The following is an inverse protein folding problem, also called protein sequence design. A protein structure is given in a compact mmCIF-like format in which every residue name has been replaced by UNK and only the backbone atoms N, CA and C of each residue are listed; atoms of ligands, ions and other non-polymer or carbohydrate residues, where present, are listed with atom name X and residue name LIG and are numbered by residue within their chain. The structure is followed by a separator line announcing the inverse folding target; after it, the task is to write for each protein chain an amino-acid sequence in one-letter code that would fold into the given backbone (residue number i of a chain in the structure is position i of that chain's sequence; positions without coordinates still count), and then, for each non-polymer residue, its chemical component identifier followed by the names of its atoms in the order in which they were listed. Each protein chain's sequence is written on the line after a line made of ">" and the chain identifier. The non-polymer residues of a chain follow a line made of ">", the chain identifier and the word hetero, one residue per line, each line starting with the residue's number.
data_IF_367953592989
#
_entry.id   IF_367953592989
#
_cell.length_a   1.000
_cell.length_b   1.000
_cell.length_c   1.000
_cell.angle_alpha   90.00
_cell.angle_beta   90.00
_cell.angle_gamma   90.00
#
_symmetry.space_group_name_H-M   'P 1'
#
loop_
_entity.id
_entity.type
_entity.pdbx_description
1 polymer ?
#
# COMPACT_ATOMS: atom_id res chain seq x y z
N UNK A 1 8.34 9.19 13.14
CA UNK A 1 8.03 8.79 11.68
C UNK A 1 9.54 8.21 10.80
N UNK A 2 8.87 6.69 10.32
CA UNK A 2 10.36 6.24 9.30
C UNK A 2 9.89 6.02 7.91
N UNK A 3 10.58 5.98 7.15
CA UNK A 3 9.73 5.23 5.62
C UNK A 3 10.91 4.80 5.33
N UNK A 4 10.47 3.51 4.65
CA UNK A 4 11.73 2.13 3.95
C UNK A 4 10.74 2.61 2.31
N UNK A 5 12.09 2.60 1.63
CA UNK A 5 12.42 2.42 0.01
C UNK A 5 12.66 0.79 -0.66
N UNK A 6 11.57 -0.03 -0.29
CA UNK A 6 11.67 -1.24 -0.75
C UNK A 6 11.19 -1.87 -2.22
N UNK A 7 10.62 -0.91 -2.78
CA UNK A 7 11.02 -1.01 -4.51
C UNK A 7 12.18 -0.56 -4.99
N UNK A 8 12.88 -1.60 -4.98
CA UNK A 8 14.43 -0.78 -5.18
C UNK A 8 14.74 -1.11 -6.87
N UNK A 9 13.49 -1.20 -7.57
CA UNK A 9 13.91 -1.13 -9.66
C UNK A 9 13.39 -0.31 -9.90
N UNK A 10 12.29 0.33 -9.09
CA UNK A 10 11.64 1.30 -9.73
C UNK A 10 12.58 2.91 -9.17
N UNK A 11 13.80 3.79 -9.94
CA UNK A 11 14.20 4.31 -9.56
C UNK A 11 13.32 5.84 -9.40
N UNK A 12 12.01 5.72 -9.84
CA UNK A 12 11.17 7.33 -9.78
C UNK A 12 10.79 7.06 -8.52
N UNK A 13 10.66 5.58 -7.70
CA UNK A 13 9.81 5.66 -7.00
C UNK A 13 10.44 5.79 -5.50
N UNK A 14 11.75 5.32 -5.28
CA UNK A 14 13.32 6.29 -4.69
C UNK A 14 12.62 7.77 -4.52
N UNK A 15 12.96 8.43 -5.72
CA UNK A 15 12.99 10.10 -5.57
C UNK A 15 11.93 10.49 -5.12
N UNK A 16 10.61 9.92 -5.29
CA UNK A 16 9.35 10.13 -5.05
C UNK A 16 9.48 10.21 -3.28
N UNK A 17 9.87 9.02 -2.84
CA UNK A 17 9.75 8.76 -1.31
C UNK A 17 10.70 9.47 -0.78
N UNK A 18 11.64 10.00 -1.48
CA UNK A 18 12.82 10.99 -0.67
C UNK A 18 12.28 12.29 -0.91
N UNK A 19 11.61 12.72 -1.44
CA UNK A 19 11.01 13.99 -1.62
C UNK A 19 9.27 14.21 -0.96
N UNK A 20 9.10 13.08 -0.58
CA UNK A 20 8.04 13.18 0.54
C UNK A 20 8.56 13.15 2.05
N UNK A 21 9.97 12.11 2.38
CA UNK A 21 10.35 11.67 3.47
C UNK A 21 10.63 13.56 4.14
N UNK A 22 11.50 14.40 2.92
CA UNK A 22 11.93 15.91 3.16
C UNK A 22 11.02 16.68 3.47
N UNK A 23 9.61 16.27 2.47
CA UNK A 23 8.35 17.50 3.36
C UNK A 23 7.54 16.99 4.70
N UNK A 24 7.46 15.69 4.98
CA UNK A 24 7.26 15.42 6.03
C UNK A 24 7.99 15.18 7.10
N UNK A 25 9.53 15.81 7.00
CA UNK A 25 10.55 14.89 8.11
C UNK A 25 10.66 13.73 8.86
N UNK A 26 10.38 12.95 7.92
CA UNK A 26 10.29 10.94 7.68
C UNK A 26 11.87 11.04 7.57
N UNK A 27 12.22 10.10 8.74
CA UNK A 27 13.69 9.15 8.01
C UNK A 27 13.68 8.63 6.99
N UNK A 28 14.32 8.69 6.22
CA UNK A 28 14.22 7.57 4.80
C UNK A 28 14.97 6.78 4.79
N UNK A 29 15.03 5.34 4.94
CA UNK A 29 15.88 3.97 4.89
C UNK A 29 15.70 3.74 3.48
N UNK A 30 16.83 3.48 2.51
CA UNK A 30 16.80 3.03 1.36
C UNK A 30 18.48 2.50 0.73
N UNK A 31 18.21 1.47 0.24
CA UNK A 31 19.66 0.93 -0.60
C UNK A 31 19.68 1.44 -1.89
N UNK A 32 21.33 1.26 -2.44
CA UNK A 32 21.36 1.30 -3.90
C UNK A 32 20.39 0.28 -4.91
N UNK A 33 20.32 0.80 -5.81
CA UNK A 33 19.28 0.35 -7.30
C UNK A 33 19.80 -1.10 -7.23
N UNK A 34 17.97 -2.04 -6.81
CA UNK A 34 18.40 -2.91 -7.77
C UNK A 34 19.29 -3.84 -5.84
N UNK A 35 19.03 -3.34 -4.63
CA UNK A 35 19.15 -4.28 -3.69
C UNK A 35 18.35 -5.16 -3.34
N UNK A 36 18.00 -5.88 -2.10
CA UNK A 36 17.39 -6.98 -1.89
C UNK A 36 16.55 -5.98 -1.08
N UNK A 37 15.13 -6.14 -1.19
CA UNK A 37 13.94 -5.21 -0.98
C UNK A 37 13.96 -5.67 0.97
N UNK A 38 14.31 -7.29 0.86
CA UNK A 38 14.39 -7.48 2.47
C UNK A 38 15.61 -6.80 3.27
N UNK A 39 16.58 -6.75 2.65
CA UNK A 39 17.35 -5.97 3.18
C UNK A 39 16.69 -4.63 4.09
N UNK A 40 16.52 -3.97 2.63
CA UNK A 40 16.16 -2.49 2.90
C UNK A 40 14.84 -2.67 4.43
N UNK A 41 13.92 -3.53 4.10
CA UNK A 41 13.06 -3.88 5.20
C UNK A 41 13.68 -4.27 6.48
N UNK A 42 14.78 -4.95 6.71
CA UNK A 42 15.49 -5.00 8.09
C UNK A 42 15.72 -4.24 8.35
N UNK A 43 16.93 -3.26 7.92
CA UNK A 43 17.47 -1.91 8.35
C UNK A 43 16.56 -0.58 8.44
N UNK A 44 15.32 -0.45 7.66
CA UNK A 44 14.70 0.33 8.09
C UNK A 44 14.03 -0.14 9.70
N UNK A 45 13.44 -1.61 9.93
CA UNK A 45 13.43 -1.90 11.38
C UNK A 45 14.48 -1.63 12.18
N UNK A 46 15.48 -1.81 11.89
CA UNK A 46 16.33 -1.19 13.04
C UNK A 46 16.67 0.37 13.06
N UNK A 47 16.93 0.75 12.04
CA UNK A 47 16.86 2.55 11.97
C UNK A 47 15.40 3.00 12.60
N UNK A 48 14.26 2.79 12.53
CA UNK A 48 12.90 2.78 13.18
C UNK A 48 13.46 2.40 15.11
N UNK A 49 13.70 1.82 14.92
CA UNK A 49 13.77 1.12 16.58
C UNK A 49 14.76 1.85 17.51
N UNK A 50 16.01 2.08 16.52
CA UNK A 50 17.37 2.93 17.87
C UNK A 50 17.15 4.30 17.30
N UNK A 51 15.72 4.89 16.24
CA UNK A 51 15.44 6.25 16.65
C UNK A 51 14.35 7.06 17.34
N UNK A 52 13.48 5.55 17.91
CA UNK A 52 12.28 5.83 18.80
C UNK A 52 11.43 6.53 17.73
N UNK A 53 11.42 5.48 16.61
CA UNK A 53 9.90 6.09 15.69
C UNK A 53 8.60 5.49 15.61
N UNK A 54 7.56 6.01 15.95
CA UNK A 54 6.27 6.08 16.48
C UNK A 54 5.69 5.11 15.45
N UNK A 55 6.10 5.23 13.68
CA UNK A 55 5.56 4.70 12.69
C UNK A 55 6.36 4.33 11.84
N UNK A 56 6.85 2.95 11.03
CA UNK A 56 7.64 2.97 9.81
C UNK A 56 6.49 2.39 8.55
N UNK A 57 6.37 2.98 7.47
CA UNK A 57 6.15 2.80 6.46
C UNK A 57 6.96 2.28 5.23
N UNK A 58 6.79 0.94 4.64
CA UNK A 58 7.93 0.02 4.19
C UNK A 58 6.85 0.19 2.74
N UNK A 59 7.43 1.15 1.85
CA UNK A 59 6.93 0.95 0.23
C UNK A 59 7.41 -0.43 -0.78
N UNK A 60 6.41 -0.93 -0.90
CA UNK A 60 7.00 -2.09 -1.89
C UNK A 60 6.71 -2.14 -3.13
N UNK A 61 7.67 -2.97 -4.10
CA UNK A 61 7.35 -2.95 -5.50
C UNK A 61 5.83 -3.82 -5.58
N UNK A 62 4.91 -2.87 -6.74
CA UNK A 62 3.71 -3.61 -7.02
C UNK A 62 3.01 -4.00 -8.34
N UNK A 63 4.31 -4.29 -9.39
CA UNK A 63 4.33 -4.71 -10.38
C UNK A 63 3.51 -6.02 -10.57
N UNK A 64 2.56 -6.36 -11.56
CA UNK A 64 1.50 -7.29 -11.78
C UNK A 64 2.02 -7.65 -12.63
N UNK A 65 3.10 -8.25 -14.07
CA UNK A 65 3.16 -8.41 -14.60
C UNK A 65 4.35 -9.67 -14.94
N UNK A 66 5.40 -9.53 -13.21
CA UNK A 66 5.64 -10.80 -12.75
C UNK A 66 5.23 -11.18 -11.52
N UNK A 67 4.05 -11.95 -11.76
CA UNK A 67 3.38 -12.21 -10.61
C UNK A 67 3.80 -13.44 -9.26
N UNK A 68 4.46 -14.05 -9.88
CA UNK A 68 5.16 -14.93 -9.28
C UNK A 68 6.15 -14.64 -8.43
N UNK A 69 7.18 -13.96 -8.93
CA UNK A 69 8.25 -13.79 -8.31
C UNK A 69 8.77 -12.44 -7.66
N UNK A 70 7.17 -11.18 -7.46
CA UNK A 70 6.70 -10.85 -6.85
C UNK A 70 6.33 -10.78 -5.55
N UNK A 71 5.24 -11.75 -5.70
CA UNK A 71 4.70 -12.65 -4.58
C UNK A 71 5.05 -13.19 -3.47
N UNK A 72 6.19 -14.26 -4.07
CA UNK A 72 7.77 -14.46 -3.28
C UNK A 72 8.58 -13.41 -2.87
N UNK A 73 8.74 -12.27 -3.35
CA UNK A 73 9.73 -10.99 -2.89
C UNK A 73 8.88 -10.41 -1.68
N UNK A 74 7.71 -10.00 -2.05
CA UNK A 74 6.42 -9.45 -0.84
C UNK A 74 6.45 -10.15 0.46
N UNK A 75 6.42 -11.72 -0.10
CA UNK A 75 5.98 -12.67 1.47
C UNK A 75 7.65 -13.09 2.26
N UNK A 76 8.44 -12.53 1.52
CA UNK A 76 10.12 -12.13 1.82
C UNK A 76 9.87 -11.32 2.75
N UNK A 77 9.59 -9.86 2.31
CA UNK A 77 10.00 -8.82 2.85
C UNK A 77 8.98 -8.74 4.30
N UNK A 78 7.72 -9.26 4.01
CA UNK A 78 6.70 -9.36 5.96
C UNK A 78 7.60 -10.65 6.53
N UNK A 79 7.83 -11.69 5.86
CA UNK A 79 8.68 -12.64 7.10
C UNK A 79 9.76 -11.79 7.67
N UNK A 80 10.52 -10.79 6.99
CA UNK A 80 11.77 -10.30 7.32
C UNK A 80 11.81 -9.16 8.34
N UNK A 81 10.02 -8.33 7.94
CA UNK A 81 9.77 -6.83 9.17
C UNK A 81 8.99 -7.63 10.17
N UNK A 82 8.71 -8.86 10.16
CA UNK A 82 7.93 -9.99 11.73
C UNK A 82 9.34 -10.37 12.40
N UNK A 83 10.36 -10.78 11.85
CA UNK A 83 11.18 -11.02 12.58
C UNK A 83 12.01 -10.10 13.11
N UNK A 84 12.38 -8.93 12.27
CA UNK A 84 13.24 -8.00 12.60
C UNK A 84 12.64 -7.45 13.99
N UNK A 85 11.24 -7.10 14.07
CA UNK A 85 10.21 -6.44 14.73
C UNK A 85 9.69 -7.30 16.10
N UNK A 86 9.62 -8.75 16.12
CA UNK A 86 9.45 -9.31 16.65
C UNK A 86 7.85 -9.72 16.49
N UNK A 87 6.90 -8.97 15.85
CA UNK A 87 5.87 -9.14 15.55
C UNK A 87 5.05 -9.02 14.36
N UNK A 88 3.91 -9.28 13.67
CA UNK A 88 3.80 -8.96 12.74
C UNK A 88 3.35 -7.37 12.39
N UNK A 89 3.33 -7.11 10.99
CA UNK A 89 3.03 -5.69 10.23
C UNK A 89 1.58 -5.25 11.23
N UNK A 90 1.40 -4.27 11.90
CA UNK A 90 0.13 -3.83 11.99
C UNK A 90 -0.90 -3.39 11.00
N UNK A 91 -0.27 -3.34 9.86
CA UNK A 91 -1.08 -2.89 8.52
C UNK A 91 -0.43 -2.85 7.69
N UNK A 92 -1.03 -4.31 6.97
CA UNK A 92 -0.48 -4.34 5.38
C UNK A 92 -1.65 -3.78 4.25
N UNK A 93 -1.60 -2.73 3.21
CA UNK A 93 -2.70 -2.54 2.70
C UNK A 93 -1.98 -2.29 1.23
N UNK A 94 -2.98 -3.10 0.62
CA UNK A 94 -2.80 -2.74 -0.84
C UNK A 94 -3.45 -1.39 -1.50
N UNK A 95 -2.65 -1.02 -2.36
CA UNK A 95 -2.62 0.43 -2.57
C UNK A 95 -3.25 -0.01 -4.41
N UNK A 96 -4.87 0.27 -4.36
CA UNK A 96 -5.64 -0.26 -5.74
C UNK A 96 -6.34 1.06 -6.68
N UNK A 97 -6.04 1.14 -7.72
CA UNK A 97 -6.69 2.19 -8.81
C UNK A 97 -8.21 1.61 -8.94
N UNK A 98 -9.01 2.30 -8.49
CA UNK A 98 -10.38 1.83 -8.75
C UNK A 98 -11.00 1.47 -9.97
N UNK A 99 -10.01 2.41 -11.23
CA UNK A 99 -10.00 2.36 -12.54
C UNK A 99 -9.85 0.76 -13.09
N UNK A 100 -9.09 0.23 -12.41
CA UNK A 100 -8.68 -0.93 -13.16
C UNK A 100 -9.97 -2.49 -13.31
N UNK A 101 -11.11 -2.44 -12.97
CA UNK A 101 -12.07 -3.12 -13.30
C UNK A 101 -11.97 -4.06 -12.06
N UNK A 102 -12.38 -5.26 -13.03
CA UNK A 102 -11.92 -6.35 -12.78
C UNK A 102 -10.74 -7.48 -12.51
N UNK A 103 -9.91 -6.58 -13.10
CA UNK A 103 -8.18 -6.83 -12.80
C UNK A 103 -7.73 -6.73 -11.34
N UNK A 104 -8.65 -5.32 -10.71
CA UNK A 104 -8.42 -5.41 -9.32
C UNK A 104 -8.82 -6.05 -8.34
N UNK A 105 -9.85 -6.81 -9.00
CA UNK A 105 -10.32 -7.89 -7.89
C UNK A 105 -9.62 -9.38 -8.14
N UNK A 106 -9.14 -9.28 -8.79
CA UNK A 106 -7.76 -10.56 -9.16
C UNK A 106 -6.47 -10.12 -8.47
N UNK A 107 -6.57 -8.84 -8.55
CA UNK A 107 -5.06 -8.73 -8.14
C UNK A 107 -5.36 -8.34 -6.21
N UNK A 108 -6.27 -7.40 -6.05
CA UNK A 108 -6.51 -7.84 -4.61
C UNK A 108 -6.28 -9.27 -3.94
N UNK A 109 -6.62 -10.14 -4.73
CA UNK A 109 -7.07 -11.88 -3.89
C UNK A 109 -5.36 -12.31 -3.85
N UNK A 110 -4.58 -12.10 -5.24
CA UNK A 110 -3.73 -12.77 -5.49
C UNK A 110 -2.59 -12.43 -4.07
N UNK A 111 -2.50 -10.73 -4.28
CA UNK A 111 -2.20 -10.28 -2.69
C UNK A 111 -2.50 -10.99 -1.85
N UNK A 112 -3.89 -10.36 -1.29
CA UNK A 112 -4.39 -11.24 0.15
C UNK A 112 -3.93 -13.04 0.22
N UNK A 113 -4.02 -13.64 -0.70
CA UNK A 113 -3.73 -14.79 -0.39
C UNK A 113 -1.86 -15.15 -0.79
N UNK A 114 -0.84 -13.66 -1.00
CA UNK A 114 0.42 -14.43 -0.73
C UNK A 114 0.71 -13.28 0.92
N UNK A 115 0.24 -12.64 1.15
CA UNK A 115 0.88 -11.41 2.18
C UNK A 115 -0.23 -11.29 3.32
N UNK A 116 -1.49 -11.71 3.23
CA UNK A 116 -2.10 -11.50 4.64
C UNK A 116 -2.54 -9.84 3.86
N UNK A 117 -3.57 -9.44 3.10
CA UNK A 117 -3.75 -8.05 3.56
C UNK A 117 -4.79 -7.68 5.07
N UNK A 118 -4.51 -6.20 5.59
CA UNK A 118 -5.60 -6.11 6.28
C UNK A 118 -6.70 -5.14 5.84
N UNK A 119 -6.35 -4.73 4.86
CA UNK A 119 -6.98 -3.32 4.47
C UNK A 119 -6.62 -2.96 2.84
N UNK A 120 -7.63 -2.07 2.37
CA UNK A 120 -7.01 -0.99 1.28
C UNK A 120 -6.93 0.41 1.17
N UNK A 121 -6.53 0.60 0.37
CA UNK A 121 -6.36 2.03 -0.04
C UNK A 121 -6.84 2.34 -1.71
N UNK A 122 -7.76 2.72 -1.93
CA UNK A 122 -8.41 3.16 -3.19
C UNK A 122 -8.05 4.28 -3.70
N UNK A 123 -7.73 4.68 -5.01
CA UNK A 123 -6.87 5.39 -5.55
C UNK A 123 -7.63 5.99 -6.94
N UNK A 124 -8.45 7.21 -7.48
CA UNK A 124 -8.67 7.53 -8.93
C UNK A 124 -10.28 7.30 -8.53
N UNK A 125 -11.20 7.68 -7.33
CA UNK A 125 -12.63 7.27 -7.07
C UNK A 125 -13.42 8.35 -7.58
N UNK A 126 -13.16 9.52 -8.37
CA UNK A 126 -13.29 11.05 -8.83
C UNK A 126 -14.10 10.07 -10.31
N UNK A 127 -13.80 9.03 -10.97
CA UNK A 127 -14.48 8.63 -12.00
C UNK A 127 -15.74 7.47 -11.45
N UNK A 128 -16.66 8.06 -11.96
CA UNK A 128 -17.98 7.66 -11.41
C UNK A 128 -18.21 5.92 -12.25
N UNK A 129 -17.72 5.00 -12.34
CA UNK A 129 -18.34 4.12 -12.96
C UNK A 129 -18.12 2.70 -12.22
N UNK A 130 -16.91 2.81 -11.08
CA UNK A 130 -16.03 1.98 -10.91
C UNK A 130 -16.30 1.67 -9.10
N UNK A 131 -16.97 1.77 -8.26
CA UNK A 131 -17.33 1.28 -7.39
C UNK A 131 -18.23 -0.33 -7.26
N UNK A 132 -18.50 -0.32 -8.15
CA UNK A 132 -19.18 -2.38 -8.08
C UNK A 132 -17.65 -3.35 -7.86
N UNK A 133 -16.22 -2.51 -8.19
CA UNK A 133 -15.05 -3.64 -7.90
C UNK A 133 -15.23 -3.19 -6.48
N UNK A 134 -15.22 -2.48 -6.09
CA UNK A 134 -14.69 -2.57 -4.26
C UNK A 134 -15.60 -2.74 -3.72
N UNK A 135 -17.11 -2.92 -3.94
CA UNK A 135 -18.16 -3.80 -3.81
C UNK A 135 -17.80 -5.00 -3.48
N UNK A 136 -17.37 -5.54 -4.29
CA UNK A 136 -16.98 -6.90 -5.00
C UNK A 136 -15.75 -7.73 -3.55
N UNK A 137 -14.74 -6.87 -4.01
CA UNK A 137 -13.29 -7.36 -3.42
C UNK A 137 -13.94 -7.16 -1.30
N UNK A 138 -14.78 -6.22 -1.43
CA UNK A 138 -15.17 -6.24 0.24
C UNK A 138 -15.84 -7.33 0.69
N UNK A 139 -16.94 -7.67 -0.23
CA UNK A 139 -18.20 -8.85 0.03
C UNK A 139 -17.10 -10.21 -0.31
N UNK A 140 -16.40 -10.33 -1.20
CA UNK A 140 -15.30 -11.37 -1.26
C UNK A 140 -14.41 -11.96 -0.44
N UNK A 141 -13.35 -11.08 -0.48
CA UNK A 141 -12.54 -11.14 0.18
C UNK A 141 -12.40 -10.84 1.60
N UNK A 142 -13.43 -9.98 2.21
CA UNK A 142 -13.71 -9.60 3.40
C UNK A 142 -12.79 -8.36 4.02
N UNK A 143 -12.08 -7.82 2.99
CA UNK A 143 -10.89 -6.84 3.57
C UNK A 143 -11.58 -5.11 3.62
N UNK A 144 -11.57 -4.77 4.14
CA UNK A 144 -11.46 -2.99 4.47
C UNK A 144 -11.33 -2.40 3.63
N UNK A 145 -12.18 -0.93 3.24
CA UNK A 145 -11.80 -0.32 2.43
C UNK A 145 -11.52 1.11 3.80
N UNK A 146 -9.86 1.28 3.66
CA UNK A 146 -9.45 2.47 4.87
C UNK A 146 -9.26 3.62 4.89
N UNK A 147 -8.24 3.77 3.17
CA UNK A 147 -8.20 4.84 2.72
C UNK A 147 -8.61 5.17 1.21
N UNK A 148 -9.00 6.18 0.75
CA UNK A 148 -9.33 6.94 -0.18
C UNK A 148 -8.34 8.12 -0.68
N UNK A 149 -8.12 7.98 -1.85
CA UNK A 149 -7.00 8.80 -2.75
C UNK A 149 -8.19 9.54 -3.32
N UNK A 150 -8.52 10.62 -3.50
CA UNK A 150 -9.45 11.60 -4.63
C UNK A 150 -8.59 13.21 -5.00
N UNK A 151 -7.32 12.52 -5.09
CA UNK A 151 -6.01 13.56 -6.00
C UNK A 151 -5.18 13.50 -5.24
N UNK A 152 -3.89 13.97 -5.73
CA UNK A 152 -2.67 14.30 -5.54
C UNK A 152 -1.92 14.68 -4.45
N UNK A 153 -3.08 15.63 -3.81
CA UNK A 153 -2.36 16.61 -2.58
C UNK A 153 -2.47 15.81 -1.33
N UNK A 154 -1.81 16.37 -0.70
CA UNK A 154 -1.40 15.50 1.39
C UNK A 154 -3.03 15.27 1.24
N UNK A 155 -4.11 16.79 1.21
CA UNK A 155 -5.24 16.65 1.68
C UNK A 155 -6.23 15.50 1.19
N UNK A 156 -5.62 14.96 -0.02
CA UNK A 156 -6.86 14.14 -0.96
C UNK A 156 -6.43 12.93 -0.25
N UNK A 157 -6.03 12.82 0.80
CA UNK A 157 -5.62 11.48 1.49
C UNK A 157 -6.51 11.51 2.69
N UNK A 158 -7.96 10.43 2.14
CA UNK A 158 -8.56 10.62 3.33
C UNK A 158 -9.05 9.03 4.15
N UNK A 159 -9.38 9.14 5.35
CA UNK A 159 -10.11 8.01 5.67
C UNK A 159 -11.88 7.61 4.81
N UNK A 160 -11.96 6.68 4.76
CA UNK A 160 -13.20 5.85 4.06
C UNK A 160 -14.24 5.85 4.81
N UNK A 161 -15.03 6.83 4.09
CA UNK A 161 -16.58 6.85 4.39
C UNK A 161 -17.53 6.04 3.85
N UNK A 162 -18.27 5.32 4.08
CA UNK A 162 -19.05 3.62 3.72
C UNK A 162 -20.91 4.43 3.46
N UNK A 163 -20.88 5.84 3.81
CA UNK A 163 -21.69 6.48 3.90
C UNK A 163 -22.16 7.59 2.36
N UNK A 164 -21.06 8.08 2.20
CA UNK A 164 -20.34 9.27 1.28
C UNK A 164 -20.41 8.45 0.06
N UNK A 165 -19.44 7.05 0.46
CA UNK A 165 -19.43 6.23 -1.13
C UNK A 165 -20.50 5.49 -1.60
N UNK A 166 -21.55 5.09 -0.53
CA UNK A 166 -22.76 4.68 -1.29
C UNK A 166 -23.27 5.75 -1.90
N UNK A 167 -23.63 6.92 -1.17
CA UNK A 167 -24.39 8.08 -1.62
C UNK A 167 -23.84 8.44 -3.17
N UNK A 168 -22.37 8.30 -3.58
CA UNK A 168 -21.80 8.61 -4.63
C UNK A 168 -22.21 7.68 -6.20
N UNK A 169 -22.19 6.16 -4.86
CA UNK A 169 -22.54 5.37 -6.19
C UNK A 169 -24.01 4.90 -6.54
N UNK A 170 -25.26 5.34 -6.05
CA UNK A 170 -26.42 5.80 -5.84
C UNK A 170 -26.77 6.94 -6.09
N UNK A 171 -26.79 7.68 -7.18
CA UNK A 171 -27.43 9.11 -7.01
C UNK A 171 -28.98 9.19 -6.80
N UNK A 172 -29.50 9.97 -6.39
CA UNK A 172 -30.57 9.95 -5.82
C UNK A 172 -32.08 10.40 -7.41
N UNK A 173 -32.51 9.22 -7.37
CA UNK A 173 -33.61 10.02 -8.49
C UNK A 173 -33.93 10.93 -8.38
N UNK A 174 -33.73 11.64 -9.32
CA UNK A 174 -34.33 13.34 -9.62
C UNK A 174 -35.57 13.44 -9.79
#
# INVERSE_FOLDING_TARGET
>A
MSLAASDTFRAAAGEQLETWASRTGAHLVGQARGADPGAVAFDAVQAAQARGSDVLIVDTAGRLHTREPLMQELAKVRRVLEKASGRPPDEVLLVLDATTGQNGFAQARLFHEAIGLSGLCLTKLDGTAKGGIVLRIHRELKLPIKLVGVGERVDDLQGFDAEKFAAALVPEPE
#
